data_IF_708229677712
#
_entry.id   IF_708229677712
#
_cell.length_a   1.000
_cell.length_b   1.000
_cell.length_c   1.000
_cell.angle_alpha   90.00
_cell.angle_beta   90.00
_cell.angle_gamma   90.00
#
_symmetry.space_group_name_H-M   'P 1'
#
loop_
_entity.id
_entity.type
_entity.pdbx_description
1 polymer ?
#
# COMPACT_ATOMS: atom_id res chain seq x y z
N UNK A 1 20.68 18.17 8.43
CA UNK A 1 18.97 19.15 8.32
C UNK A 1 18.62 17.52 7.52
N UNK A 2 17.35 17.35 7.83
CA UNK A 2 16.79 16.24 7.55
C UNK A 2 16.15 16.49 6.00
N UNK A 3 15.92 16.01 4.79
CA UNK A 3 16.01 16.22 3.83
C UNK A 3 14.42 16.17 3.75
N UNK A 4 13.61 16.74 2.63
CA UNK A 4 12.18 16.56 2.44
C UNK A 4 12.15 14.80 2.30
N UNK A 5 12.71 14.14 2.11
CA UNK A 5 12.29 12.68 1.95
C UNK A 5 12.32 12.18 3.27
N UNK A 6 12.86 12.23 4.37
CA UNK A 6 13.22 12.29 5.43
C UNK A 6 11.87 12.68 6.37
N UNK A 7 11.59 14.07 6.11
CA UNK A 7 10.50 14.32 6.91
C UNK A 7 9.35 13.61 6.24
N UNK A 8 8.99 13.27 4.76
CA UNK A 8 7.72 12.69 4.36
C UNK A 8 7.72 11.26 5.31
N UNK A 9 9.15 10.38 5.07
CA UNK A 9 9.09 9.23 5.62
C UNK A 9 9.11 9.15 6.88
N UNK A 10 9.41 10.10 7.78
CA UNK A 10 9.40 10.26 9.04
C UNK A 10 7.74 10.68 9.52
N UNK A 11 7.32 11.42 8.94
CA UNK A 11 5.64 11.65 8.87
C UNK A 11 4.55 10.30 8.83
N UNK A 12 5.00 9.53 7.77
CA UNK A 12 4.59 7.99 7.41
C UNK A 12 4.18 7.09 8.30
N UNK A 13 5.73 6.28 8.72
CA UNK A 13 5.98 6.13 9.95
C UNK A 13 5.06 6.49 11.22
N UNK A 14 5.59 7.43 11.31
CA UNK A 14 4.72 7.97 12.80
C UNK A 14 2.90 7.66 12.35
N UNK A 15 2.49 7.98 11.72
CA UNK A 15 1.02 8.25 11.14
C UNK A 15 0.61 6.91 11.10
N UNK A 16 1.51 5.93 10.53
CA UNK A 16 1.15 4.61 10.92
C UNK A 16 0.95 3.88 12.49
N UNK A 17 2.02 4.33 12.85
CA UNK A 17 1.98 4.11 14.76
C UNK A 17 0.67 4.54 15.32
N UNK A 18 -0.23 5.07 14.93
CA UNK A 18 -0.65 6.25 15.67
C UNK A 18 -2.09 5.61 15.45
N UNK A 19 -2.39 4.42 14.51
CA UNK A 19 -3.35 3.07 14.12
C UNK A 19 -5.05 4.40 14.02
N UNK A 20 -4.56 5.45 13.68
CA UNK A 20 -6.02 6.38 13.30
C UNK A 20 -6.70 5.39 11.70
N UNK A 21 -7.94 6.06 11.53
CA UNK A 21 -8.88 5.55 10.68
C UNK A 21 -8.23 6.01 9.47
N UNK A 22 -8.15 5.73 7.86
CA UNK A 22 -7.64 5.46 6.63
C UNK A 22 -8.24 7.45 6.64
N UNK A 23 -8.82 7.68 6.68
CA UNK A 23 -9.17 9.19 6.63
C UNK A 23 -8.72 10.42 7.19
N UNK A 24 -8.28 10.39 8.30
CA UNK A 24 -7.30 10.58 9.36
C UNK A 24 -6.01 10.78 9.28
N UNK A 25 -5.60 9.41 8.94
CA UNK A 25 -4.04 9.42 8.56
C UNK A 25 -3.77 9.65 7.10
N UNK A 26 -5.12 9.87 6.00
CA UNK A 26 -4.15 10.15 4.62
C UNK A 26 -4.01 11.75 4.82
N UNK A 27 -5.13 12.22 5.48
CA UNK A 27 -5.34 14.27 5.71
C UNK A 27 -4.04 14.33 6.78
N UNK A 28 -3.73 13.23 7.42
CA UNK A 28 -2.41 14.23 8.45
C UNK A 28 -1.18 14.07 7.05
N UNK A 29 -1.05 13.01 6.45
CA UNK A 29 0.46 13.00 5.18
C UNK A 29 0.06 13.93 4.47
N UNK A 30 -1.12 14.28 3.80
CA UNK A 30 -1.60 15.57 2.76
C UNK A 30 -1.16 16.65 3.32
N UNK A 31 -1.42 17.61 4.86
CA UNK A 31 -1.17 18.14 5.61
C UNK A 31 0.41 18.17 5.83
N UNK A 32 1.00 17.50 5.61
CA UNK A 32 2.37 17.07 5.81
C UNK A 32 3.13 17.81 4.85
N UNK A 33 2.80 16.99 4.15
CA UNK A 33 3.43 17.09 2.27
C UNK A 33 3.52 18.34 2.03
N UNK A 34 2.26 18.62 1.92
CA UNK A 34 1.31 20.51 1.55
C UNK A 34 2.38 21.42 2.68
N UNK A 35 3.26 21.04 3.78
CA UNK A 35 4.14 22.23 4.23
C UNK A 35 5.19 22.25 3.49
N UNK A 36 5.69 20.70 3.34
CA UNK A 36 6.74 21.00 2.27
C UNK A 36 7.05 21.29 0.89
N UNK A 37 5.99 20.74 0.28
CA UNK A 37 5.64 21.42 -1.25
C UNK A 37 4.44 22.25 -1.21
N UNK A 38 4.50 23.45 -1.65
CA UNK A 38 3.65 24.39 -1.98
C UNK A 38 2.87 24.34 -3.72
N UNK A 39 1.82 23.83 -3.55
CA UNK A 39 0.99 23.32 -4.96
C UNK A 39 -0.53 23.09 -4.55
N UNK A 40 -1.31 23.10 -5.79
CA UNK A 40 -2.75 23.53 -5.41
C UNK A 40 -3.23 22.00 -5.53
N UNK A 41 -2.57 21.11 -6.25
CA UNK A 41 -3.37 19.84 -6.44
C UNK A 41 -3.73 19.22 -4.87
N UNK A 42 -2.88 19.44 -3.60
CA UNK A 42 -3.06 19.22 -2.05
C UNK A 42 -5.02 19.09 -1.86
N UNK A 43 -5.68 19.94 -2.44
CA UNK A 43 -6.63 20.35 -1.86
C UNK A 43 -7.49 19.65 -2.87
N UNK A 44 -7.16 19.27 -3.93
CA UNK A 44 -7.56 18.24 -4.51
C UNK A 44 -7.44 16.39 -3.92
N UNK A 45 -6.15 16.64 -3.70
CA UNK A 45 -6.24 15.00 -2.98
C UNK A 45 -7.06 15.08 -1.33
N UNK A 46 -7.13 16.26 -0.92
CA UNK A 46 -7.86 16.18 0.11
C UNK A 46 -9.27 15.62 0.18
N UNK A 47 -9.74 15.90 -1.06
CA UNK A 47 -11.44 15.81 -1.61
C UNK A 47 -11.68 14.84 -2.21
N UNK A 48 -10.98 13.58 -2.13
CA UNK A 48 -11.13 12.22 -2.74
C UNK A 48 -11.21 11.35 -1.73
N UNK A 49 -12.65 10.49 -2.18
CA UNK A 49 -12.46 9.53 -1.43
C UNK A 49 -12.09 7.98 -1.31
N UNK A 50 -10.98 8.38 -0.43
CA UNK A 50 -9.71 7.39 -0.43
C UNK A 50 -10.43 5.82 0.11
N UNK A 51 -11.89 6.08 0.90
CA UNK A 51 -12.20 5.11 1.69
C UNK A 51 -12.91 3.95 0.36
N UNK A 52 -13.15 4.96 -0.30
CA UNK A 52 -14.35 3.91 -1.79
C UNK A 52 -13.69 2.94 -2.07
N UNK A 53 -12.35 2.57 -2.40
CA UNK A 53 -11.96 1.04 -2.22
C UNK A 53 -11.18 0.19 -1.48
N UNK A 54 -11.79 0.44 -0.12
CA UNK A 54 -11.67 -0.54 1.28
C UNK A 54 -12.20 -1.68 1.48
N UNK A 55 -13.57 -1.91 0.86
CA UNK A 55 -14.02 -3.07 1.18
C UNK A 55 -13.97 -3.83 0.30
N UNK A 56 -13.00 -4.08 -1.44
CA UNK A 56 -12.96 -4.14 -2.14
C UNK A 56 -11.74 -4.86 -2.13
N UNK A 57 -10.65 -4.06 -1.79
CA UNK A 57 -9.43 -4.70 -1.00
C UNK A 57 -9.34 -5.96 -0.11
N UNK A 58 -10.16 -5.40 0.83
CA UNK A 58 -10.59 -6.42 1.83
C UNK A 58 -11.20 -7.51 1.68
N UNK A 59 -11.83 -7.62 0.63
CA UNK A 59 -12.65 -9.25 -0.39
C UNK A 59 -11.51 -9.32 -1.03
N UNK A 60 -10.81 -8.73 -2.18
CA UNK A 60 -9.76 -8.96 -2.98
C UNK A 60 -8.53 -10.12 -2.04
N UNK A 61 -8.29 -9.41 -0.68
CA UNK A 61 -7.16 -10.26 0.66
C UNK A 61 -7.90 -11.48 0.93
N UNK A 62 -8.79 -11.54 1.06
CA UNK A 62 -9.81 -12.31 1.50
C UNK A 62 -10.06 -13.56 1.00
N UNK A 63 -10.28 -13.30 -0.74
CA UNK A 63 -10.25 -14.11 -1.71
C UNK A 63 -8.79 -14.77 -1.76
N UNK A 64 -7.91 -14.17 -1.77
CA UNK A 64 -6.85 -14.94 -2.28
C UNK A 64 -6.41 -15.95 -1.24
N UNK A 65 -6.45 -16.09 -0.13
CA UNK A 65 -6.69 -16.59 0.71
C UNK A 65 -7.41 -17.84 0.61
N UNK A 66 -8.92 -17.82 0.70
CA UNK A 66 -9.78 -18.65 0.84
C UNK A 66 -9.38 -19.53 -0.69
N UNK A 67 -9.30 -18.96 -1.97
CA UNK A 67 -8.92 -20.02 -2.92
C UNK A 67 -7.59 -20.32 -2.86
N UNK A 68 -6.63 -19.84 -2.16
CA UNK A 68 -5.27 -20.54 -2.29
C UNK A 68 -5.12 -20.12 -0.61
N UNK A 69 -5.26 -21.25 0.11
CA UNK A 69 -4.54 -21.14 1.77
C UNK A 69 -3.10 -20.37 2.02
N UNK A 70 -3.05 -19.65 2.97
CA UNK A 70 -1.69 -19.70 3.32
C UNK A 70 -0.62 -21.00 3.57
N UNK A 71 0.33 -21.33 2.81
CA UNK A 71 0.81 -22.28 3.61
C UNK A 71 1.89 -22.49 5.29
N UNK A 72 1.66 -23.24 5.46
CA UNK A 72 1.86 -23.31 7.43
C UNK A 72 3.24 -22.53 7.32
N UNK A 73 4.08 -22.53 6.95
CA UNK A 73 5.41 -22.18 7.07
C UNK A 73 5.87 -20.71 6.84
N UNK A 74 4.60 -20.10 5.60
CA UNK A 74 4.75 -18.55 5.98
C UNK A 74 4.27 -17.68 7.26
N UNK A 75 5.46 -16.86 7.39
CA UNK A 75 5.75 -16.21 8.72
C UNK A 75 5.03 -14.71 8.40
N UNK A 76 5.25 -14.04 6.95
CA UNK A 76 5.04 -12.91 6.36
C UNK A 76 3.87 -12.39 5.21
N UNK A 77 3.54 -11.31 5.29
CA UNK A 77 3.03 -11.02 3.36
C UNK A 77 3.62 -10.23 3.22
N UNK A 78 3.78 -10.08 1.94
CA UNK A 78 4.40 -9.07 1.00
C UNK A 78 3.25 -8.02 0.32
N UNK A 79 2.93 -6.82 0.33
CA UNK A 79 1.67 -6.18 -0.74
C UNK A 79 2.84 -4.83 -1.06
N UNK A 80 3.41 -5.95 -2.29
CA UNK A 80 3.87 -4.91 -3.42
C UNK A 80 3.04 -4.15 -4.04
N UNK A 81 4.13 -2.59 -4.11
CA UNK A 81 3.22 -1.91 -5.45
C UNK A 81 4.26 -1.54 -6.68
N UNK A 82 3.67 -1.65 -7.65
CA UNK A 82 4.11 -1.70 -8.99
C UNK A 82 3.75 -0.85 -9.90
N UNK A 83 3.89 -0.73 -11.32
CA UNK A 83 3.34 0.25 -12.47
C UNK A 83 2.92 -0.64 -13.09
N UNK A 84 2.00 -1.40 -14.47
CA UNK A 84 1.76 -2.00 -14.78
C UNK A 84 0.80 -1.72 -16.49
N UNK A 85 1.68 -1.73 -17.70
CA UNK A 85 0.34 -1.47 -18.53
C UNK A 85 -0.94 -2.01 -18.44
N UNK A 86 -1.65 -1.00 -18.42
CA UNK A 86 -3.58 -1.48 -18.40
C UNK A 86 -3.76 -1.00 -19.46
N UNK A 87 -4.43 -1.38 -20.19
CA UNK A 87 -5.68 -1.31 -21.39
C UNK A 87 -6.60 -0.78 -20.81
N UNK A 88 -6.98 0.21 -21.81
CA UNK A 88 -8.00 1.11 -21.75
C UNK A 88 -9.42 0.55 -22.01
N UNK A 89 -10.72 0.57 -21.94
CA UNK A 89 -11.82 0.06 -22.79
C UNK A 89 -11.75 0.88 -24.21
N UNK A 90 -10.92 2.02 -24.79
CA UNK A 90 -10.71 2.30 -25.90
C UNK A 90 -9.65 1.45 -26.87
N UNK A 91 -8.83 0.55 -26.31
CA UNK A 91 -7.90 0.01 -26.51
C UNK A 91 -6.13 0.50 -26.11
N UNK A 92 -6.28 1.82 -25.37
CA UNK A 92 -5.22 2.19 -25.32
C UNK A 92 -4.85 2.04 -24.04
N UNK A 93 -3.33 1.54 -23.93
CA UNK A 93 -2.13 1.14 -23.01
C UNK A 93 -2.01 2.79 -22.05
N UNK A 94 -1.93 2.09 -21.00
CA UNK A 94 -1.87 3.60 -20.07
C UNK A 94 -0.83 2.57 -18.77
N UNK A 95 -0.20 2.86 -18.55
CA UNK A 95 0.50 2.76 -17.27
C UNK A 95 -0.94 3.07 -15.90
N UNK A 96 -0.75 2.18 -14.78
CA UNK A 96 -1.46 2.08 -13.97
C UNK A 96 -1.16 1.63 -12.68
N UNK A 97 -1.14 2.06 -11.26
CA UNK A 97 -0.41 1.36 -10.32
C UNK A 97 -1.59 0.25 -9.85
N UNK A 98 -0.42 -1.18 -9.68
CA UNK A 98 -1.59 -2.41 -9.23
C UNK A 98 -0.61 -2.38 -7.99
N UNK A 99 -1.09 -3.08 -7.04
CA UNK A 99 -0.88 -3.76 -5.80
C UNK A 99 -0.74 -5.18 -6.07
N UNK A 100 -0.19 -5.87 -5.37
CA UNK A 100 -0.22 -7.93 -5.10
C UNK A 100 0.43 -8.10 -3.83
N UNK A 101 -0.35 -9.38 -3.84
CA UNK A 101 0.02 -10.07 -2.69
C UNK A 101 0.59 -11.38 -2.61
N UNK A 102 1.82 -11.50 -2.28
CA UNK A 102 2.55 -12.38 -1.77
C UNK A 102 2.78 -13.33 -0.35
N UNK A 103 3.53 -14.16 -0.17
CA UNK A 103 3.66 -14.36 1.33
C UNK A 103 5.51 -15.38 1.20
N UNK A 104 5.79 -15.28 2.11
CA UNK A 104 7.29 -15.38 2.80
C UNK A 104 7.70 -16.48 3.82
N UNK A 105 8.78 -17.71 3.90
CA UNK A 105 8.81 -17.98 5.21
C UNK A 105 9.48 -17.14 6.10
N UNK A 106 10.18 -16.07 5.47
CA UNK A 106 11.29 -15.16 6.45
C UNK A 106 10.68 -14.07 6.38
N UNK A 107 11.53 -13.09 7.54
CA UNK A 107 10.76 -11.69 7.86
C UNK A 107 12.23 -11.45 8.09
N UNK A 108 12.58 -10.12 7.28
CA UNK A 108 13.24 -9.35 7.79
C UNK A 108 12.75 -7.48 8.01
N UNK A 109 12.49 -7.11 9.17
CA UNK A 109 11.51 -5.45 9.04
C UNK A 109 12.33 -4.52 8.06
N UNK A 110 13.79 -4.67 8.23
CA UNK A 110 14.47 -3.11 7.81
C UNK A 110 15.27 -3.79 6.37
N UNK A 111 15.00 -5.16 6.03
CA UNK A 111 15.14 -5.38 4.41
C UNK A 111 14.11 -6.09 3.57
N UNK A 112 13.85 -5.80 2.25
CA UNK A 112 12.96 -6.01 1.51
C UNK A 112 13.32 -7.76 0.65
N UNK A 113 15.03 -8.05 0.81
CA UNK A 113 14.98 -9.27 0.21
C UNK A 113 14.41 -10.24 0.50
N UNK A 114 13.77 -10.09 1.84
CA UNK A 114 12.97 -11.89 2.13
C UNK A 114 11.36 -12.02 1.73
N UNK A 115 11.08 -10.93 0.38
CA UNK A 115 9.97 -10.74 -0.39
C UNK A 115 9.59 -11.53 -1.85
N UNK A 116 11.39 -11.35 -1.99
CA UNK A 116 12.25 -11.56 -3.74
C UNK A 116 11.42 -12.84 -3.75
N UNK A 117 11.81 -14.01 -3.25
CA UNK A 117 11.19 -15.40 -3.46
C UNK A 117 10.39 -15.78 -2.37
N UNK A 118 8.73 -15.45 -3.07
CA UNK A 118 7.68 -15.47 -1.99
C UNK A 118 7.73 -17.37 -2.56
N UNK A 119 7.29 -17.82 -0.95
CA UNK A 119 6.76 -19.44 -0.58
C UNK A 119 4.88 -19.44 -1.39
N UNK A 120 4.69 -18.28 -0.92
CA UNK A 120 3.30 -18.18 -1.21
C UNK A 120 2.81 -17.28 -2.73
N UNK A 121 2.67 -17.36 -3.62
CA UNK A 121 2.14 -16.86 -4.98
C UNK A 121 0.63 -17.30 -5.47
N UNK A 122 -0.15 -16.20 -5.27
CA UNK A 122 -1.89 -16.99 -5.27
C UNK A 122 -1.64 -16.85 -6.89
N UNK A 123 -2.91 -17.09 -7.34
CA UNK A 123 -3.31 -16.64 -8.83
C UNK A 123 -4.20 -15.88 -8.62
N UNK A 124 -3.50 -14.49 -9.43
CA UNK A 124 -4.79 -13.31 -9.27
C UNK A 124 -4.49 -12.64 -8.11
N UNK A 125 -2.86 -12.38 -7.35
CA UNK A 125 -2.54 -11.88 -6.86
C UNK A 125 -2.46 -10.32 -7.15
N UNK A 126 -2.78 -9.60 -8.16
CA UNK A 126 -3.10 -8.21 -8.76
C UNK A 126 -4.03 -7.48 -8.56
N UNK A 127 -4.38 -6.83 -8.20
CA UNK A 127 -5.51 -5.54 -8.25
C UNK A 127 -5.07 -4.41 -8.29
N UNK A 128 -5.91 -3.10 -9.55
CA UNK A 128 -5.61 -2.08 -9.86
C UNK A 128 -6.49 -1.21 -8.99
N UNK A 129 -6.10 -0.64 -7.69
CA UNK A 129 -6.39 0.07 -6.76
C UNK A 129 -6.81 1.59 -7.62
N UNK A 130 -8.33 2.05 -8.30
CA UNK A 130 -8.82 3.17 -8.89
C UNK A 130 -8.31 4.54 -8.48
N UNK A 131 -8.17 4.58 -6.96
CA UNK A 131 -7.55 5.33 -6.11
C UNK A 131 -6.05 5.59 -6.06
N UNK A 132 -5.47 4.64 -6.47
CA UNK A 132 -3.57 5.17 -6.89
C UNK A 132 -3.69 5.90 -8.33
N UNK A 133 -4.37 5.53 -8.95
CA UNK A 133 -4.62 5.87 -10.73
C UNK A 133 -5.01 7.53 -10.65
N UNK A 134 -5.78 7.74 -9.53
CA UNK A 134 -6.70 8.80 -9.38
C UNK A 134 -5.47 10.09 -9.19
N UNK A 135 -5.22 9.46 -7.86
CA UNK A 135 -3.63 10.51 -7.35
C UNK A 135 -2.86 10.26 -8.28
N UNK A 136 -2.33 9.66 -8.77
CA UNK A 136 -0.99 9.72 -10.06
C UNK A 136 -1.92 10.69 -11.12
N UNK A 137 -3.00 10.70 -11.53
CA UNK A 137 -3.38 11.60 -12.75
C UNK A 137 -3.34 12.84 -11.97
N UNK A 138 -3.49 13.36 -10.76
CA UNK A 138 -3.31 14.22 -10.49
C UNK A 138 -2.02 15.22 -10.10
N UNK A 139 -0.96 14.17 -10.42
CA UNK A 139 0.74 14.73 -9.89
C UNK A 139 1.38 14.69 -11.50
N UNK A 140 0.94 13.64 -12.21
CA UNK A 140 1.52 13.48 -13.47
C UNK A 140 2.22 15.45 -14.29
N UNK A 141 1.43 15.91 -13.95
CA UNK A 141 1.52 17.25 -14.62
C UNK A 141 2.47 18.03 -13.84
N UNK A 142 2.74 17.71 -12.78
CA UNK A 142 3.85 18.46 -11.70
C UNK A 142 5.22 17.72 -12.12
N UNK A 143 5.91 18.16 -13.24
CA UNK A 143 7.08 17.27 -13.39
C UNK A 143 8.33 17.85 -12.22
N UNK A 144 7.90 19.07 -12.21
CA UNK A 144 9.24 18.98 -10.69
C UNK A 144 9.27 18.33 -9.10
N UNK A 145 7.93 18.31 -9.22
CA UNK A 145 7.69 17.34 -7.49
C UNK A 145 7.33 15.66 -8.08
N UNK A 146 7.24 15.27 -9.16
CA UNK A 146 6.33 13.85 -9.44
C UNK A 146 7.16 12.94 -9.18
N UNK A 147 8.20 12.88 -9.16
CA UNK A 147 9.15 11.75 -8.55
C UNK A 147 9.31 11.44 -6.81
N UNK A 148 9.12 12.87 -6.21
CA UNK A 148 8.93 12.63 -4.58
C UNK A 148 6.98 12.00 -4.49
N UNK A 149 6.64 12.95 -5.07
CA UNK A 149 4.79 11.92 -5.09
C UNK A 149 4.88 10.76 -5.28
N UNK A 150 5.20 10.46 -5.99
CA UNK A 150 4.87 9.05 -7.11
C UNK A 150 5.49 8.04 -5.95
N UNK A 151 6.45 8.44 -5.24
CA UNK A 151 7.05 7.56 -4.14
C UNK A 151 5.93 7.86 -2.82
N UNK A 152 6.14 8.32 -2.52
CA UNK A 152 5.83 8.64 -0.83
C UNK A 152 4.27 8.45 -1.04
N UNK A 153 3.18 9.25 -1.72
CA UNK A 153 1.95 8.69 -1.80
C UNK A 153 1.08 7.50 -1.82
N UNK A 154 1.91 6.38 -3.10
CA UNK A 154 1.11 5.62 -3.25
C UNK A 154 1.66 4.77 -1.81
N UNK A 155 2.70 4.62 -1.62
CA UNK A 155 3.27 4.03 -0.57
C UNK A 155 2.51 4.39 0.84
N UNK A 156 2.21 5.35 0.86
CA UNK A 156 1.37 6.01 1.95
C UNK A 156 -0.13 5.61 1.71
N UNK A 157 -0.73 5.53 0.84
CA UNK A 157 -2.03 5.28 0.56
C UNK A 157 -2.00 3.63 1.21
N UNK A 158 -1.51 2.94 0.25
CA UNK A 158 -1.24 1.31 0.23
C UNK A 158 -1.09 0.68 2.30
N UNK A 159 -0.24 1.44 2.85
CA UNK A 159 0.39 1.45 3.71
C UNK A 159 -0.98 1.68 4.85
N UNK A 160 -1.50 2.84 4.82
CA UNK A 160 -2.61 3.12 5.83
C UNK A 160 -4.31 2.29 5.59
N UNK A 161 -3.87 2.08 3.76
CA UNK A 161 -5.04 1.29 3.95
C UNK A 161 -5.37 -0.01 3.93
N UNK A 162 -4.30 -0.87 3.92
CA UNK A 162 -3.68 -2.15 4.78
C UNK A 162 -4.17 -2.03 6.28
N UNK A 163 -3.41 -1.03 6.38
CA UNK A 163 -3.66 -1.16 8.13
C UNK A 163 -4.73 -1.28 8.69
N UNK A 164 -5.22 -0.32 7.92
CA UNK A 164 -7.08 0.18 8.64
C UNK A 164 -7.67 -1.39 7.89
N UNK A 165 -7.68 -1.78 6.95
CA UNK A 165 -8.32 -2.98 6.10
C UNK A 165 -7.74 -4.56 7.77
N UNK A 166 -6.65 -4.99 7.97
CA UNK A 166 -6.34 -5.62 8.99
C UNK A 166 -6.92 -5.26 10.31
N UNK A 167 -7.24 -3.91 10.75
CA UNK A 167 -7.64 -3.47 12.28
C UNK A 167 -9.29 -4.11 12.23
N UNK A 168 -9.68 -3.10 11.03
CA UNK A 168 -11.34 -3.19 11.34
C UNK A 168 -12.02 -4.18 10.21
N UNK A 169 -11.73 -4.96 9.00
CA UNK A 169 -12.19 -5.62 7.77
C UNK A 169 -11.92 -6.75 7.43
N UNK A 170 -11.10 -6.60 7.93
CA UNK A 170 -9.94 -8.46 7.28
C UNK A 170 -10.66 -9.73 8.35
N UNK A 171 -11.52 -10.53 7.75
CA UNK A 171 -11.31 -11.98 8.65
C UNK A 171 -10.14 -12.71 8.64
N UNK A 172 -9.49 -12.52 10.15
CA UNK A 172 -8.09 -12.64 10.12
C UNK A 172 -8.26 -14.35 10.37
N UNK A 173 -9.34 -15.09 10.78
CA UNK A 173 -9.49 -16.12 10.89
C UNK A 173 -8.88 -17.27 9.23
N UNK A 174 -9.05 -16.56 7.93
CA UNK A 174 -8.70 -17.37 7.13
C UNK A 174 -6.96 -17.13 6.83
N UNK A 175 -6.93 -16.26 7.51
CA UNK A 175 -5.26 -15.89 7.59
C UNK A 175 -4.65 -16.77 8.26
N UNK A 176 -4.86 -16.46 9.37
CA UNK A 176 -4.33 -17.66 10.75
C UNK A 176 -3.89 -18.80 11.74
N UNK A 177 -4.60 -19.65 10.26
CA UNK A 177 -5.68 -21.11 10.36
C UNK A 177 -4.68 -21.82 11.06
N UNK A 178 -2.72 -21.63 10.94
CA UNK A 178 -1.80 -22.54 11.35
C UNK A 178 -0.37 -21.40 12.70
N UNK A 179 -1.75 -20.29 12.90
CA UNK A 179 -0.26 -19.09 13.11
C UNK A 179 -0.74 -17.97 13.99
N UNK A 180 -0.74 -17.73 15.23
CA UNK A 180 -1.01 -16.71 15.78
C UNK A 180 -0.84 -14.90 15.38
N UNK A 181 0.33 -15.15 14.67
CA UNK A 181 0.54 -13.46 13.71
C UNK A 181 1.18 -13.48 12.86
N UNK A 182 0.80 -12.97 11.61
CA UNK A 182 1.53 -12.39 10.26
C UNK A 182 1.84 -11.05 10.40
N UNK A 183 3.56 -11.08 9.92
CA UNK A 183 3.92 -9.94 9.54
C UNK A 183 3.32 -8.96 8.40
N UNK A 184 3.30 -8.07 8.46
CA UNK A 184 2.48 -7.44 7.00
C UNK A 184 3.59 -6.49 6.47
N UNK A 185 3.97 -6.26 5.52
CA UNK A 185 4.93 -5.29 4.85
C UNK A 185 4.47 -4.95 3.33
N UNK A 186 4.69 -3.03 3.58
CA UNK A 186 3.94 -2.59 2.19
C UNK A 186 5.23 -1.81 1.32
N UNK A 187 5.58 -2.19 -0.03
CA UNK A 187 6.48 -1.38 -0.66
C UNK A 187 6.45 -1.53 -2.07
N UNK A 188 7.68 -1.09 -2.53
CA UNK A 188 7.48 -1.40 -3.73
C UNK A 188 9.44 -2.20 -3.85
N UNK A 189 9.13 -2.87 -5.27
CA UNK A 189 10.09 -4.13 -5.74
C UNK A 189 11.58 -3.85 -5.30
N UNK A 190 11.81 -2.25 -6.20
CA UNK A 190 13.24 -1.99 -6.12
C UNK A 190 13.64 -0.73 -4.83
N UNK A 191 13.16 -0.69 -3.90
CA UNK A 191 12.71 0.49 -3.07
C UNK A 191 12.10 0.22 -1.85
N UNK A 192 11.67 1.15 -1.20
CA UNK A 192 11.44 1.60 0.65
C UNK A 192 10.35 0.32 0.40
N UNK A 193 10.57 -0.04 1.64
CA UNK A 193 9.15 -0.83 2.50
C UNK A 193 8.82 -0.01 3.68
N UNK A 194 7.52 -0.24 4.12
CA UNK A 194 7.03 0.24 5.27
C UNK A 194 6.22 -1.38 5.90
N UNK A 195 6.63 -1.44 7.50
CA UNK A 195 6.08 -2.45 8.11
C UNK A 195 4.74 -1.96 8.43
N UNK A 196 3.76 -2.40 8.69
CA UNK A 196 2.19 -1.77 8.87
C UNK A 196 1.32 -2.92 10.19
N UNK A 197 0.36 -2.92 10.51
CA UNK A 197 0.08 -3.32 11.42
C UNK A 197 -0.01 -5.16 11.00
N UNK A 198 0.72 -6.05 12.43
CA UNK A 198 0.09 -7.39 11.75
C UNK A 198 -1.28 -8.09 11.87
N UNK A 199 -1.21 -9.17 11.27
CA UNK A 199 -2.30 -9.83 11.79
C UNK A 199 -2.61 -10.76 12.38
N UNK A 200 -2.97 -10.24 14.00
CA UNK A 200 -3.22 -10.69 15.00
C UNK A 200 -4.82 -11.03 15.61
#
# INVERSE_FOLDING_TARGET
MSTIHDAAWNNLISTINLSLPLRDSWDKIIISCSELIKVDYWDKLKQIDIEANQVGLALWMERLVTQSPLPENVSAIWIGIIKILNEDDNGTEKEAYAIYLTGSENYAPDDAEWAVEPVYDPQHKYVIPDILNLVDDLLKSDQENYAFTDWILPLAYTSLAISDIINFRLKKENFLKYRQSLFVSVGFDDGDLVNVTPIT
#
